data_IF_490186626343
#
_entry.id   IF_490186626343
#
_cell.length_a   1.000
_cell.length_b   1.000
_cell.length_c   1.000
_cell.angle_alpha   90.00
_cell.angle_beta   90.00
_cell.angle_gamma   90.00
#
_symmetry.space_group_name_H-M   'P 1'
#
loop_
_entity.id
_entity.type
_entity.pdbx_description
1 polymer ?
#
# COMPACT_ATOMS: atom_id res chain seq x y z
N UNK A 1 -5.02 -15.73 -13.11
CA UNK A 1 -6.15 -14.64 -13.10
C UNK A 1 -6.49 -14.28 -14.91
N UNK A 2 -5.62 -14.26 -15.15
CA UNK A 2 -5.77 -14.20 -17.17
C UNK A 2 -7.13 -15.31 -17.48
N UNK A 3 -6.99 -16.77 -16.75
CA UNK A 3 -7.72 -17.36 -16.93
C UNK A 3 -8.88 -17.80 -16.69
N UNK A 4 -9.55 -16.94 -15.51
CA UNK A 4 -10.55 -16.45 -15.14
C UNK A 4 -11.07 -15.42 -16.10
N UNK A 5 -10.77 -14.47 -16.77
CA UNK A 5 -10.99 -13.92 -18.21
C UNK A 5 -11.13 -14.44 -19.27
N UNK A 6 -10.90 -15.71 -19.36
CA UNK A 6 -10.82 -16.71 -20.62
C UNK A 6 -9.41 -15.73 -21.69
N UNK A 7 -8.55 -15.23 -21.09
CA UNK A 7 -7.23 -14.78 -22.15
C UNK A 7 -6.20 -15.91 -22.13
N UNK A 8 -5.23 -15.55 -22.42
CA UNK A 8 -3.86 -15.96 -22.15
C UNK A 8 -3.14 -15.07 -21.76
N UNK A 9 -1.50 -15.36 -20.74
CA UNK A 9 -1.02 -14.25 -20.03
C UNK A 9 -0.85 -13.50 -21.07
N UNK A 10 -0.19 -13.79 -22.12
CA UNK A 10 0.64 -12.63 -23.30
C UNK A 10 -0.95 -11.96 -23.40
N UNK A 11 -1.81 -12.23 -23.67
CA UNK A 11 -3.02 -11.02 -23.57
C UNK A 11 -3.52 -10.14 -22.19
N UNK A 12 -3.50 -10.94 -21.54
CA UNK A 12 -3.82 -10.50 -19.98
C UNK A 12 -2.47 -9.29 -19.73
N UNK A 13 -1.64 -9.80 -19.99
CA UNK A 13 -0.45 -8.46 -19.64
C UNK A 13 -0.59 -7.00 -20.71
N UNK A 14 -0.80 -7.49 -21.78
CA UNK A 14 -1.21 -6.76 -23.53
C UNK A 14 -2.27 -5.77 -22.75
N UNK A 15 -3.54 -6.28 -21.96
CA UNK A 15 -4.84 -5.85 -21.62
C UNK A 15 -4.71 -4.97 -19.87
N UNK A 16 -3.27 -5.12 -19.28
CA UNK A 16 -3.23 -4.59 -17.89
C UNK A 16 -2.60 -3.28 -18.45
N UNK A 17 -1.78 -2.84 -19.74
CA UNK A 17 -0.46 -1.89 -20.13
C UNK A 17 -1.76 -1.24 -20.61
N UNK A 18 -2.45 -1.43 -21.59
CA UNK A 18 -3.49 -0.33 -21.59
C UNK A 18 -4.70 -1.15 -22.01
N UNK A 19 -5.30 -0.87 -20.72
CA UNK A 19 -7.02 -1.24 -20.49
C UNK A 19 -8.15 -0.53 -21.65
N UNK A 20 -8.74 -1.65 -22.19
CA UNK A 20 -10.18 -0.62 -22.89
C UNK A 20 -10.81 -0.77 -22.28
N UNK A 21 -12.01 -0.16 -21.96
CA UNK A 21 -13.52 -0.21 -21.27
C UNK A 21 -13.79 -1.35 -21.67
N UNK A 22 -14.17 -2.43 -22.46
CA UNK A 22 -14.49 -3.99 -22.59
C UNK A 22 -13.84 -4.44 -21.98
N UNK A 23 -12.36 -4.63 -21.75
CA UNK A 23 -11.52 -5.05 -20.49
C UNK A 23 -12.19 -4.95 -19.29
N UNK A 24 -11.81 -3.18 -19.18
CA UNK A 24 -12.44 -3.10 -17.41
C UNK A 24 -14.03 -3.60 -17.19
N UNK A 25 -14.90 -3.72 -17.55
CA UNK A 25 -16.13 -4.39 -17.81
C UNK A 25 -16.07 -5.63 -17.55
N UNK A 26 -15.08 -6.30 -18.18
CA UNK A 26 -15.06 -8.03 -18.29
C UNK A 26 -14.54 -8.06 -16.76
N UNK A 27 -13.34 -7.62 -16.34
CA UNK A 27 -12.94 -7.50 -14.71
C UNK A 27 -13.48 -7.19 -13.85
N UNK A 28 -14.46 -5.99 -14.05
CA UNK A 28 -15.89 -5.87 -12.84
C UNK A 28 -16.30 -6.61 -13.11
N UNK A 29 -17.39 -7.79 -13.97
CA UNK A 29 -18.49 -8.35 -13.76
C UNK A 29 -17.64 -9.91 -13.31
N UNK A 30 -16.02 -10.19 -13.77
CA UNK A 30 -15.69 -11.65 -13.14
C UNK A 30 -14.91 -11.68 -11.58
N UNK A 31 -15.05 -9.96 -11.63
CA UNK A 31 -14.33 -10.45 -9.97
C UNK A 31 -15.32 -9.65 -8.82
N UNK A 32 -16.21 -9.15 -9.60
CA UNK A 32 -16.94 -8.15 -8.63
C UNK A 32 -16.51 -6.82 -8.04
N UNK A 33 -16.19 -6.08 -8.80
CA UNK A 33 -15.21 -5.00 -8.25
C UNK A 33 -15.64 -4.35 -9.50
N UNK A 34 -15.76 -2.75 -8.81
CA UNK A 34 -16.18 -1.68 -9.70
C UNK A 34 -15.92 -1.10 -10.55
N UNK A 35 -16.19 0.10 -11.55
CA UNK A 35 -15.66 0.63 -12.27
C UNK A 35 -14.62 1.74 -11.77
N UNK A 36 -15.50 2.70 -10.84
CA UNK A 36 -14.53 3.56 -9.70
C UNK A 36 -13.60 3.34 -8.60
N UNK A 37 -13.52 1.63 -8.39
CA UNK A 37 -12.58 1.08 -7.70
C UNK A 37 -11.18 0.78 -8.62
N UNK A 38 -11.56 0.42 -9.82
CA UNK A 38 -10.34 0.44 -10.74
C UNK A 38 -10.02 1.49 -11.36
N UNK A 39 -10.70 2.58 -11.79
CA UNK A 39 -10.26 4.02 -12.36
C UNK A 39 -9.24 5.02 -11.50
N UNK A 40 -9.99 5.04 -10.28
CA UNK A 40 -9.98 5.90 -9.31
C UNK A 40 -9.76 5.68 -7.72
N UNK A 41 -9.14 3.93 -7.47
CA UNK A 41 -9.06 3.49 -6.04
C UNK A 41 -10.13 4.21 -5.15
N UNK A 42 -11.76 4.13 -5.67
CA UNK A 42 -12.98 4.54 -4.68
C UNK A 42 -13.64 3.62 -4.72
N UNK A 43 -14.39 3.01 -3.94
CA UNK A 43 -15.30 2.10 -3.78
C UNK A 43 -15.58 1.28 -2.40
N UNK A 44 -15.97 0.56 -1.52
CA UNK A 44 -16.84 0.04 -0.47
C UNK A 44 -14.96 -0.57 0.55
N UNK A 45 -14.09 -0.01 -0.10
CA UNK A 45 -12.86 0.28 1.25
C UNK A 45 -12.50 1.20 0.94
N UNK A 46 -12.27 1.91 -0.05
CA UNK A 46 -11.58 3.25 0.06
C UNK A 46 -12.47 4.61 -0.83
N UNK A 47 -12.83 5.35 0.57
CA UNK A 47 -13.58 6.84 0.15
C UNK A 47 -12.64 7.49 -0.72
N UNK A 48 -13.52 8.46 -1.37
CA UNK A 48 -12.93 9.71 -1.92
C UNK A 48 -12.21 11.05 -0.69
N UNK A 49 -12.20 10.65 0.22
CA UNK A 49 -12.28 11.67 1.45
C UNK A 49 -10.22 11.59 1.66
N UNK A 50 -9.98 12.34 1.58
CA UNK A 50 -9.04 12.55 1.86
C UNK A 50 -7.88 12.32 3.33
N UNK A 51 -6.56 12.18 3.48
CA UNK A 51 -6.43 11.72 4.74
C UNK A 51 -6.28 12.87 6.02
N UNK A 52 -7.23 12.75 6.86
CA UNK A 52 -7.70 13.96 7.99
C UNK A 52 -6.30 14.74 8.26
N UNK A 53 -5.51 14.97 7.69
CA UNK A 53 -3.73 15.48 7.93
C UNK A 53 -4.35 16.75 8.89
N UNK A 54 -5.28 17.84 8.00
CA UNK A 54 -5.84 18.75 9.26
C UNK A 54 -6.18 18.88 10.64
N UNK A 55 -6.98 17.77 10.76
CA UNK A 55 -7.34 16.89 12.17
C UNK A 55 -6.09 16.39 13.31
N UNK A 56 -5.57 15.33 12.40
CA UNK A 56 -4.09 15.11 12.96
C UNK A 56 -3.25 16.29 13.60
N UNK A 57 -2.65 17.29 12.91
CA UNK A 57 -2.00 18.26 12.93
C UNK A 57 -2.99 19.28 14.19
N UNK A 58 -3.82 19.32 14.46
CA UNK A 58 -4.74 20.45 14.93
C UNK A 58 -4.82 18.94 16.41
N UNK A 59 -4.98 17.99 16.24
CA UNK A 59 -4.85 17.08 17.79
C UNK A 59 -3.09 17.36 18.30
N UNK A 60 -2.30 17.30 17.55
CA UNK A 60 -1.12 17.50 18.03
C UNK A 60 -0.77 18.76 18.83
N UNK A 61 -1.42 19.85 17.96
CA UNK A 61 -0.79 20.79 18.71
C UNK A 61 -1.68 21.64 19.37
N UNK A 62 -3.03 21.29 19.76
CA UNK A 62 -4.05 21.55 21.00
C UNK A 62 -3.18 20.95 21.97
N UNK A 63 -2.22 19.89 21.87
CA UNK A 63 -1.61 19.24 23.31
C UNK A 63 -0.22 19.82 22.91
N UNK A 64 0.34 20.82 22.67
CA UNK A 64 1.06 21.19 22.32
C UNK A 64 3.12 20.59 21.86
N UNK A 65 2.02 18.95 21.46
CA UNK A 65 3.28 18.14 21.54
C UNK A 65 3.85 18.31 20.16
N UNK A 66 4.26 19.56 19.53
CA UNK A 66 4.90 19.48 18.49
C UNK A 66 6.55 19.43 18.70
N UNK A 67 6.39 20.06 20.11
CA UNK A 67 8.47 20.20 20.71
C UNK A 67 8.59 18.41 20.84
N UNK A 68 7.88 17.89 20.86
CA UNK A 68 8.76 16.15 21.05
C UNK A 68 8.43 15.26 20.33
N UNK A 69 8.56 15.88 19.08
CA UNK A 69 7.80 15.38 17.74
C UNK A 69 9.36 15.44 17.03
N UNK A 70 10.23 15.23 17.16
CA UNK A 70 11.73 15.16 16.41
C UNK A 70 11.29 13.97 15.46
N UNK A 71 12.10 14.24 14.37
CA UNK A 71 11.82 13.20 13.40
C UNK A 71 12.57 11.48 13.86
N UNK A 72 13.40 11.84 14.44
CA UNK A 72 13.88 10.59 15.61
C UNK A 72 12.83 10.21 16.23
N UNK A 73 11.97 10.82 17.28
CA UNK A 73 11.82 10.15 18.26
C UNK A 73 9.91 10.06 17.03
N UNK A 74 9.98 10.12 16.35
CA UNK A 74 8.48 10.00 15.07
C UNK A 74 9.01 8.84 14.68
N UNK A 75 9.83 8.73 14.36
CA UNK A 75 10.50 7.23 13.78
C UNK A 75 10.61 6.12 14.40
N UNK A 76 11.11 6.60 15.72
CA UNK A 76 10.77 5.58 17.07
C UNK A 76 9.35 5.05 17.04
N UNK A 77 8.68 6.26 17.22
CA UNK A 77 6.58 5.60 17.19
C UNK A 77 6.52 4.88 16.02
N UNK A 78 6.34 4.97 15.32
CA UNK A 78 6.61 4.39 13.85
C UNK A 78 6.70 2.96 13.71
N UNK A 79 8.25 2.66 14.25
CA UNK A 79 8.67 1.19 14.37
C UNK A 79 8.05 0.55 15.27
N UNK A 80 7.32 1.67 16.57
CA UNK A 80 6.65 0.89 17.93
C UNK A 80 5.50 0.14 17.50
N UNK A 81 4.22 1.39 16.51
CA UNK A 81 2.87 0.76 16.18
C UNK A 81 2.92 -0.27 15.12
N UNK A 82 4.46 -0.43 13.94
CA UNK A 82 4.30 -1.21 13.36
C UNK A 82 4.82 -2.63 14.42
N UNK A 83 5.43 -2.44 14.90
CA UNK A 83 5.64 -3.46 16.52
C UNK A 83 4.39 -4.18 16.59
N UNK A 84 3.23 -3.37 16.95
CA UNK A 84 1.93 -3.63 17.94
C UNK A 84 1.19 -4.41 16.86
N UNK A 85 1.25 -4.17 15.41
CA UNK A 85 0.49 -4.56 14.28
C UNK A 85 1.26 -5.70 14.19
N UNK A 86 2.47 -6.24 14.50
CA UNK A 86 2.90 -7.60 14.15
C UNK A 86 2.84 -8.64 15.64
N UNK A 87 2.23 -8.14 16.52
CA UNK A 87 1.39 -8.22 17.87
C UNK A 87 0.04 -9.77 17.89
N UNK A 88 -0.31 -8.58 16.47
CA UNK A 88 -1.69 -9.29 16.25
C UNK A 88 -1.56 -10.82 16.01
N UNK A 89 -0.37 -11.17 15.28
CA UNK A 89 0.16 -12.09 14.69
C UNK A 89 0.81 -12.96 15.41
N UNK A 90 1.35 -12.56 16.35
CA UNK A 90 2.20 -13.16 17.35
C UNK A 90 1.17 -14.70 18.11
N UNK A 91 1.54 -15.27 17.80
CA UNK A 91 0.93 -17.35 18.33
C UNK A 91 0.06 -17.81 17.30
N UNK A 92 -0.06 -16.77 16.03
CA UNK A 92 -1.18 -17.87 15.56
C UNK A 92 -1.00 -18.97 14.75
N UNK A 93 0.06 -19.04 14.55
CA UNK A 93 0.43 -20.94 14.36
C UNK A 93 0.88 -21.10 13.21
N UNK A 94 -0.77 -21.46 12.37
CA UNK A 94 -0.67 -21.47 10.71
C UNK A 94 -1.85 -21.03 10.60
N UNK A 95 -2.79 -19.94 11.55
CA UNK A 95 -3.18 -18.61 11.07
C UNK A 95 -2.77 -17.59 10.62
N UNK A 96 -2.86 -17.85 9.17
CA UNK A 96 -2.13 -16.44 8.30
C UNK A 96 -3.09 -15.36 8.33
N UNK A 97 -4.13 -15.43 8.44
CA UNK A 97 -5.20 -14.37 8.13
C UNK A 97 -5.16 -13.96 9.81
N UNK A 98 -5.56 -14.09 10.56
CA UNK A 98 -5.83 -13.75 12.23
C UNK A 98 -6.93 -12.72 12.33
N UNK A 99 -8.24 -13.53 11.85
CA UNK A 99 -9.40 -12.48 11.05
C UNK A 99 -9.95 -12.11 13.00
N UNK A 100 -9.93 -12.80 13.89
CA UNK A 100 -10.57 -12.27 15.14
C UNK A 100 -9.76 -11.18 15.54
N UNK A 101 -8.76 -10.95 15.23
CA UNK A 101 -8.12 -9.14 15.29
C UNK A 101 -8.02 -8.43 14.57
N UNK A 102 -8.94 -8.52 13.45
CA UNK A 102 -9.14 -7.44 12.37
C UNK A 102 -9.36 -5.87 13.07
N UNK A 103 -10.15 -5.84 14.25
CA UNK A 103 -10.38 -4.88 15.47
C UNK A 103 -8.71 -4.11 15.36
N UNK A 104 -7.72 -5.01 16.39
CA UNK A 104 -7.17 -4.41 16.27
C UNK A 104 -6.25 -3.91 15.32
N UNK A 105 -5.74 -4.83 14.66
CA UNK A 105 -5.17 -4.53 12.92
C UNK A 105 -5.34 -3.27 11.96
N UNK A 106 -6.98 -2.77 12.28
CA UNK A 106 -7.04 -1.56 12.06
C UNK A 106 -6.51 -0.58 13.15
N UNK A 107 -6.97 -0.79 14.18
CA UNK A 107 -6.36 0.67 15.16
C UNK A 107 -4.55 0.74 15.00
N UNK A 108 -3.85 -0.31 15.20
CA UNK A 108 -2.63 -0.02 14.98
C UNK A 108 -2.11 0.43 13.26
N UNK A 109 -2.54 -0.42 12.16
CA UNK A 109 -2.60 0.71 11.14
C UNK A 109 -2.99 2.20 11.18
N UNK A 110 -3.96 2.95 12.01
CA UNK A 110 -4.46 3.66 12.07
C UNK A 110 -3.17 4.71 12.77
N UNK A 111 -2.48 4.04 13.60
CA UNK A 111 -1.33 5.00 14.27
C UNK A 111 0.10 5.03 13.74
N UNK A 112 0.34 3.79 12.84
CA UNK A 112 1.11 3.86 12.02
C UNK A 112 1.04 5.32 10.74
N UNK A 113 -0.56 5.05 10.30
CA UNK A 113 -0.76 6.31 9.45
C UNK A 113 -0.63 7.61 10.14
N UNK A 114 -1.15 7.61 11.36
CA UNK A 114 -0.90 9.09 12.29
C UNK A 114 0.70 9.37 12.40
N UNK A 115 1.06 8.56 12.49
CA UNK A 115 2.58 8.83 12.69
C UNK A 115 3.50 8.81 11.29
N UNK A 116 2.99 8.87 10.55
CA UNK A 116 3.54 8.73 9.08
C UNK A 116 2.89 10.31 8.80
N UNK A 117 2.13 11.02 9.02
CA UNK A 117 1.23 12.24 8.61
C UNK A 117 2.28 12.92 9.53
N UNK A 118 2.83 12.86 11.40
CA UNK A 118 3.51 13.54 11.86
C UNK A 118 4.79 14.01 11.39
N UNK A 119 5.30 12.50 11.33
CA UNK A 119 7.00 12.13 10.68
C UNK A 119 7.28 13.14 9.31
N UNK A 120 5.80 13.24 8.67
CA UNK A 120 5.98 13.89 7.67
C UNK A 120 6.28 15.37 6.92
N UNK A 121 4.91 16.08 8.60
CA UNK A 121 5.16 17.32 8.78
C UNK A 121 6.77 17.56 9.34
N UNK A 122 6.96 16.80 10.14
CA UNK A 122 8.54 17.00 10.75
C UNK A 122 9.64 17.04 9.71
N UNK A 123 9.57 16.78 8.54
CA UNK A 123 10.68 16.44 7.69
C UNK A 123 10.34 17.36 6.33
N UNK A 124 9.15 17.74 6.38
CA UNK A 124 8.66 18.76 5.20
C UNK A 124 8.31 18.24 3.94
N UNK A 125 7.93 16.96 4.33
CA UNK A 125 7.27 16.35 3.22
C UNK A 125 6.30 15.76 3.08
N UNK A 126 5.76 15.49 1.16
CA UNK A 126 4.27 15.53 1.00
C UNK A 126 4.29 14.47 0.04
N UNK A 127 3.19 13.68 1.27
CA UNK A 127 2.70 12.30 1.48
C UNK A 127 2.46 11.97 -0.15
N UNK A 128 1.61 12.36 -0.63
CA UNK A 128 1.15 11.64 -2.37
C UNK A 128 2.47 12.29 -3.13
N UNK A 129 3.34 13.41 -3.27
CA UNK A 129 4.43 13.35 -3.47
C UNK A 129 5.87 12.15 -3.09
N UNK A 130 5.71 12.16 -2.37
CA UNK A 130 6.90 11.10 -2.28
C UNK A 130 6.48 9.91 -2.34
N UNK A 131 5.66 9.21 -2.16
CA UNK A 131 4.77 7.74 -3.18
C UNK A 131 4.89 8.21 -4.40
N UNK A 132 4.06 8.81 -5.14
CA UNK A 132 4.81 8.97 -6.44
C UNK A 132 5.97 9.05 -7.35
N UNK A 133 6.72 9.68 -6.37
CA UNK A 133 8.20 9.48 -6.60
C UNK A 133 8.89 8.11 -6.59
N UNK A 134 8.41 7.54 -5.73
CA UNK A 134 9.15 6.00 -4.70
C UNK A 134 8.50 5.00 -5.93
N UNK A 135 7.30 5.18 -6.33
CA UNK A 135 6.17 4.92 -7.27
C UNK A 135 7.34 4.26 -8.66
N UNK A 136 7.42 5.58 -8.85
CA UNK A 136 8.07 5.64 -10.40
C UNK A 136 9.70 5.11 -10.08
N UNK A 137 9.72 5.60 -9.23
CA UNK A 137 11.51 4.95 -8.90
C UNK A 137 11.54 3.10 -8.97
N UNK A 138 10.34 2.80 -8.40
CA UNK A 138 10.28 1.35 -7.66
C UNK A 138 9.68 0.30 -9.10
N UNK A 139 8.89 1.28 -9.82
CA UNK A 139 8.51 0.57 -11.62
C UNK A 139 9.77 0.45 -12.35
N UNK A 140 11.05 1.02 -12.15
CA UNK A 140 11.97 1.28 -13.04
C UNK A 140 12.89 0.19 -12.62
N UNK A 141 12.95 -0.30 -11.09
CA UNK A 141 13.64 -1.54 -10.36
C UNK A 141 12.76 -2.61 -10.97
N UNK A 142 11.69 -2.85 -11.12
CA UNK A 142 10.66 -4.05 -10.92
C UNK A 142 10.19 -3.45 -12.19
N UNK A 143 10.76 -3.99 -13.16
CA UNK A 143 9.79 -4.39 -14.16
C UNK A 143 8.91 -4.99 -14.52
N UNK A 144 7.89 -4.87 -14.92
CA UNK A 144 6.39 -5.73 -15.32
C UNK A 144 7.30 -7.05 -15.50
N UNK A 145 8.17 -7.49 -16.32
CA UNK A 145 8.32 -8.26 -17.40
C UNK A 145 9.63 -9.58 -16.73
N UNK A 146 10.17 -8.43 -15.54
CA UNK A 146 10.59 -9.15 -14.64
C UNK A 146 10.53 -9.71 -13.08
N UNK A 147 9.33 -8.89 -12.81
CA UNK A 147 8.99 -8.76 -11.52
C UNK A 147 7.70 -9.33 -11.55
N UNK A 148 6.53 -10.03 -12.42
CA UNK A 148 5.18 -10.38 -12.29
C UNK A 148 5.27 -11.79 -12.22
N UNK A 149 4.50 -12.08 -11.32
CA UNK A 149 4.12 -13.75 -10.61
C UNK A 149 5.42 -14.04 -9.83
N UNK A 150 6.73 -13.41 -9.11
CA UNK A 150 7.96 -14.01 -8.14
C UNK A 150 7.90 -12.74 -7.45
N UNK A 151 8.33 -12.99 -6.47
CA UNK A 151 8.63 -11.91 -5.42
C UNK A 151 10.75 -11.75 -5.03
N UNK A 152 11.30 -12.46 -6.08
CA UNK A 152 12.64 -11.92 -6.32
C UNK A 152 12.95 -10.18 -6.09
N UNK A 153 14.20 -10.26 -5.52
CA UNK A 153 14.54 -8.97 -5.38
C UNK A 153 15.08 -8.22 -6.73
N UNK A 154 15.39 -7.03 -7.02
CA UNK A 154 15.55 -6.91 -8.56
C UNK A 154 16.77 -7.14 -8.40
N UNK A 155 18.10 -7.25 -7.59
CA UNK A 155 19.36 -8.02 -7.49
C UNK A 155 19.59 -9.43 -8.11
N UNK A 156 18.08 -9.88 -8.08
CA UNK A 156 18.36 -11.53 -8.36
C UNK A 156 18.20 -11.31 -9.97
N UNK A 157 17.75 -10.74 -10.21
CA UNK A 157 17.19 -10.53 -11.85
C UNK A 157 18.07 -11.03 -12.86
N UNK A 158 19.21 -10.63 -12.54
CA UNK A 158 20.46 -10.77 -14.16
C UNK A 158 21.08 -11.58 -13.37
N UNK A 159 21.08 -12.46 -12.13
CA UNK A 159 21.73 -13.90 -12.07
C UNK A 159 21.24 -14.99 -13.01
N UNK A 160 20.42 -14.76 -13.10
CA UNK A 160 19.80 -16.10 -14.45
C UNK A 160 20.45 -16.00 -15.72
N UNK A 161 21.64 -15.57 -16.36
CA UNK A 161 22.44 -15.18 -17.24
C UNK A 161 23.78 -15.78 -17.25
N UNK A 162 24.02 -16.50 -16.70
CA UNK A 162 25.29 -17.58 -16.90
C UNK A 162 25.70 -18.60 -15.00
N UNK A 163 25.93 -19.64 -15.81
CA UNK A 163 26.38 -20.83 -15.71
C UNK A 163 25.57 -21.93 -16.54
#
# INVERSE_FOLDING_TARGET
>A
MAGSLGLTEAAFQSAIEFPTEAFLEKVCNTFGVSLPYLKEGVGPVFSKQQLPVADILAFRDARNWKQFHTPKDLAISLSLEASELLECFQWSGSDVEAKEKQGQMREELADILIYSVLFADAIGADIPTIIGEKLAKNGKKYEVSKAYGNAKKYTEFDESGGR
#
